data_IF_793355183143
#
_entry.id   IF_793355183143
#
_cell.length_a   1.000
_cell.length_b   1.000
_cell.length_c   1.000
_cell.angle_alpha   90.00
_cell.angle_beta   90.00
_cell.angle_gamma   90.00
#
_symmetry.space_group_name_H-M   'P 1'
#
loop_
_entity.id
_entity.type
_entity.pdbx_description
1 polymer ?
#
# COMPACT_ATOMS: atom_id res chain seq x y z
N UNK A 1 -6.48 3.28 -4.47
CA UNK A 1 -7.46 4.72 -4.83
C UNK A 1 -7.09 6.18 -4.49
N UNK A 2 -7.32 6.18 -2.81
CA UNK A 2 -6.83 7.37 -2.36
C UNK A 2 -5.48 8.30 -2.33
N UNK A 3 -4.68 7.32 -2.37
CA UNK A 3 -3.21 7.68 -2.59
C UNK A 3 -3.08 7.58 -4.46
N UNK A 4 -3.85 7.66 -5.10
CA UNK A 4 -3.77 7.65 -6.81
C UNK A 4 -4.45 9.35 -6.64
N UNK A 5 -5.19 10.01 -5.68
CA UNK A 5 -5.69 11.35 -5.83
C UNK A 5 -4.77 12.19 -5.41
N UNK A 6 -4.01 11.42 -3.95
CA UNK A 6 -3.02 12.44 -3.34
C UNK A 6 -2.05 12.75 -4.17
N UNK A 7 -1.78 11.82 -5.11
CA UNK A 7 -0.30 11.83 -6.15
C UNK A 7 -0.81 13.10 -7.07
N UNK A 8 -2.19 13.02 -7.50
CA UNK A 8 -2.27 13.83 -8.84
C UNK A 8 -2.87 15.39 -8.13
N UNK A 9 -2.07 15.42 -6.70
CA UNK A 9 -2.47 16.77 -6.22
C UNK A 9 -0.90 17.28 -6.47
N UNK A 10 0.11 16.36 -6.60
CA UNK A 10 1.48 16.74 -6.80
C UNK A 10 2.16 16.86 -8.10
N UNK A 11 1.49 15.68 -9.11
CA UNK A 11 2.39 15.70 -10.18
C UNK A 11 0.80 15.44 -11.76
N UNK A 12 1.11 15.82 -12.89
CA UNK A 12 0.67 15.89 -13.20
C UNK A 12 -0.09 14.82 -14.44
N UNK A 13 0.91 13.66 -14.62
CA UNK A 13 0.78 12.12 -15.02
C UNK A 13 0.96 11.10 -14.02
N UNK A 14 -0.53 10.82 -13.92
CA UNK A 14 -0.74 9.62 -12.81
C UNK A 14 -1.41 8.77 -13.44
N UNK A 15 -0.94 7.47 -13.34
CA UNK A 15 -1.13 5.74 -14.02
C UNK A 15 -1.54 5.00 -13.07
N UNK A 16 -2.17 4.04 -12.56
CA UNK A 16 -2.77 3.45 -11.69
C UNK A 16 -3.05 1.78 -12.80
N UNK A 17 -1.98 1.21 -12.40
CA UNK A 17 -2.32 -0.63 -12.60
C UNK A 17 -3.14 -1.68 -11.61
N UNK A 18 -4.36 -2.04 -12.19
CA UNK A 18 -4.95 -2.86 -11.31
C UNK A 18 -5.17 -4.04 -11.69
N UNK A 19 -5.41 -4.92 -10.71
CA UNK A 19 -6.39 -6.43 -11.67
C UNK A 19 -7.84 -5.68 -11.06
N UNK A 20 -8.95 -5.72 -12.03
CA UNK A 20 -10.04 -5.88 -11.81
C UNK A 20 -11.34 -5.99 -12.30
N UNK A 21 -12.79 -6.37 -12.51
CA UNK A 21 -14.05 -6.71 -13.15
C UNK A 21 -14.43 -5.20 -14.00
N UNK A 22 -15.22 -5.70 -14.92
CA UNK A 22 -15.42 -4.17 -15.99
C UNK A 22 -16.60 -3.79 -15.42
N UNK A 23 -17.12 -4.29 -13.78
CA UNK A 23 -18.25 -3.03 -12.69
C UNK A 23 -18.29 -2.09 -12.58
N UNK A 24 -16.82 -0.55 -13.22
CA UNK A 24 -16.44 0.03 -12.38
C UNK A 24 -16.17 0.89 -13.62
N UNK A 25 -17.01 2.25 -13.94
CA UNK A 25 -16.31 3.26 -14.82
C UNK A 25 -15.39 4.27 -14.21
N UNK A 26 -14.16 3.89 -13.61
CA UNK A 26 -12.50 4.16 -13.00
C UNK A 26 -12.75 5.95 -13.66
N UNK A 27 -12.71 6.00 -14.87
CA UNK A 27 -12.75 7.62 -15.43
C UNK A 27 -13.50 8.81 -14.98
N UNK A 28 -14.99 8.14 -14.88
CA UNK A 28 -15.78 8.96 -14.36
C UNK A 28 -15.48 8.90 -13.11
N UNK A 29 -15.14 8.02 -11.92
CA UNK A 29 -14.85 8.70 -10.80
C UNK A 29 -13.18 9.17 -9.97
N UNK A 30 -12.64 9.22 -11.29
CA UNK A 30 -11.45 9.49 -11.35
C UNK A 30 -10.65 10.32 -12.16
N UNK A 31 -11.50 11.14 -12.70
CA UNK A 31 -11.04 11.99 -13.91
C UNK A 31 -9.43 12.33 -13.34
N UNK A 32 -8.56 12.64 -14.76
CA UNK A 32 -7.15 13.09 -14.99
C UNK A 32 -6.19 11.51 -14.38
N UNK A 33 -6.73 10.83 -13.86
CA UNK A 33 -5.62 9.32 -13.25
C UNK A 33 -6.10 8.19 -14.80
N UNK A 34 -4.82 8.16 -15.29
CA UNK A 34 -4.92 6.62 -16.37
C UNK A 34 -4.80 5.07 -15.46
N UNK A 35 -5.84 4.63 -16.27
CA UNK A 35 -6.32 3.36 -15.69
C UNK A 35 -5.42 1.86 -16.36
N UNK A 36 -4.44 1.27 -16.36
CA UNK A 36 -4.45 0.22 -16.85
C UNK A 36 -5.22 -0.85 -16.30
N UNK A 37 -6.16 -1.37 -16.57
CA UNK A 37 -6.73 -2.55 -16.13
C UNK A 37 -6.44 -3.75 -16.62
N UNK A 38 -6.37 -4.80 -16.19
CA UNK A 38 -6.17 -6.31 -15.83
C UNK A 38 -7.23 -6.87 -15.97
N UNK A 39 -7.78 -7.37 -16.94
CA UNK A 39 -9.49 -7.79 -16.87
C UNK A 39 -9.35 -8.53 -16.07
N UNK A 40 -10.78 -9.23 -15.17
CA UNK A 40 -10.73 -10.43 -14.27
C UNK A 40 -12.49 -10.55 -14.31
N UNK A 41 -12.56 -11.94 -13.94
CA UNK A 41 -13.82 -12.37 -13.57
C UNK A 41 -14.44 -11.63 -12.10
N UNK A 42 -13.64 -11.13 -11.31
CA UNK A 42 -14.07 -10.83 -9.92
C UNK A 42 -12.65 -9.54 -9.61
N UNK A 43 -13.45 -8.55 -8.92
CA UNK A 43 -13.18 -7.31 -8.28
C UNK A 43 -12.76 -7.96 -6.77
N UNK A 44 -11.27 -7.56 -6.25
CA UNK A 44 -11.43 -8.12 -4.88
C UNK A 44 -12.41 -6.97 -3.93
N UNK A 45 -12.94 -7.52 -2.99
CA UNK A 45 -13.78 -6.50 -2.11
C UNK A 45 -13.78 -7.09 -0.99
N UNK A 46 -13.58 -5.98 0.38
CA UNK A 46 -13.75 -5.75 1.61
C UNK A 46 -14.78 -5.78 2.23
N UNK A 47 -15.33 -6.27 3.48
CA UNK A 47 -16.42 -6.45 3.73
C UNK A 47 -15.95 -5.65 5.27
N UNK A 48 -16.70 -4.19 5.92
CA UNK A 48 -15.53 -3.59 7.18
C UNK A 48 -17.16 -3.79 8.20
N UNK A 49 -17.12 -4.70 9.21
CA UNK A 49 -17.79 -5.08 10.39
C UNK A 49 -17.16 -3.94 11.50
N UNK A 50 -18.83 -3.28 11.94
CA UNK A 50 -18.33 -2.86 13.23
C UNK A 50 -19.03 -3.68 14.17
N UNK A 51 -18.72 -3.77 15.67
CA UNK A 51 -19.20 -4.28 16.33
C UNK A 51 -18.62 -3.99 17.75
N UNK A 52 -19.30 -3.98 18.77
CA UNK A 52 -18.83 -3.29 20.51
C UNK A 52 -17.42 -2.48 19.98
N UNK A 53 -16.88 -1.67 19.35
CA UNK A 53 -15.94 -1.04 19.05
C UNK A 53 -14.80 -1.64 18.33
N UNK A 54 -14.73 -2.91 17.65
CA UNK A 54 -13.90 -3.84 17.50
C UNK A 54 -14.72 -3.40 15.71
N UNK A 55 -13.24 -3.29 14.88
CA UNK A 55 -13.36 -3.32 13.23
C UNK A 55 -12.99 -4.74 12.85
N UNK A 56 -13.95 -6.04 12.10
CA UNK A 56 -13.44 -6.87 12.10
C UNK A 56 -13.86 -6.96 10.09
N UNK A 57 -12.46 -7.60 9.32
CA UNK A 57 -12.86 -7.22 8.03
C UNK A 57 -12.84 -8.41 7.07
N UNK A 58 -13.45 -8.59 6.48
CA UNK A 58 -13.72 -9.87 5.86
C UNK A 58 -13.43 -9.59 4.51
N UNK A 59 -12.56 -10.50 3.42
CA UNK A 59 -12.47 -10.33 1.81
C UNK A 59 -12.89 -11.46 0.96
N UNK A 60 -13.67 -11.32 0.19
CA UNK A 60 -14.92 -11.79 -0.88
C UNK A 60 -15.28 -11.28 -2.41
N UNK A 61 -14.77 -11.68 -2.82
CA UNK A 61 -14.12 -12.30 -3.70
C UNK A 61 -12.76 -11.53 -4.03
N UNK A 62 -11.44 -12.76 -3.97
CA UNK A 62 -9.76 -12.01 -4.35
C UNK A 62 -9.97 -12.42 -5.90
N UNK A 63 -9.17 -11.24 -6.50
CA UNK A 63 -8.90 -11.07 -7.52
C UNK A 63 -7.35 -11.73 -7.80
N UNK A 64 -7.29 -12.29 -9.34
CA UNK A 64 -5.85 -12.76 -9.41
C UNK A 64 -4.76 -11.92 -9.00
N UNK A 65 -3.60 -12.56 -8.83
CA UNK A 65 -2.42 -11.11 -8.38
C UNK A 65 -1.85 -10.43 -9.56
N UNK A 66 -1.51 -9.57 -9.19
CA UNK A 66 -0.57 -8.73 -9.99
C UNK A 66 0.46 -9.30 -9.95
N UNK A 67 1.26 -9.55 -11.56
CA UNK A 67 2.68 -10.10 -11.72
C UNK A 67 3.41 -8.86 -12.62
N UNK A 68 4.96 -9.51 -12.05
CA UNK A 68 5.73 -8.41 -13.05
C UNK A 68 4.99 -8.06 -14.36
N UNK A 69 5.06 -9.63 -14.98
CA UNK A 69 4.24 -9.45 -16.53
C UNK A 69 3.67 -8.83 -17.13
N UNK A 70 2.59 -8.23 -16.08
CA UNK A 70 1.93 -7.35 -16.12
C UNK A 70 1.98 -6.18 -16.42
N UNK A 71 2.84 -5.59 -16.05
CA UNK A 71 4.15 -3.98 -15.89
C UNK A 71 4.36 -3.81 -18.03
N UNK A 72 3.85 -3.25 -18.34
CA UNK A 72 4.12 -2.41 -19.95
C UNK A 72 5.60 -1.53 -19.36
N UNK A 73 6.46 -1.49 -20.72
CA UNK A 73 7.74 -1.04 -21.03
C UNK A 73 7.57 0.57 -20.23
N UNK A 74 6.66 1.38 -20.54
CA UNK A 74 6.16 2.38 -19.98
C UNK A 74 6.03 2.45 -18.13
N UNK A 75 5.17 1.34 -17.76
CA UNK A 75 4.97 1.80 -16.50
C UNK A 75 6.64 1.48 -15.40
N UNK A 76 6.82 0.15 -16.49
CA UNK A 76 8.18 -0.12 -15.70
C UNK A 76 9.47 0.95 -15.40
N UNK A 77 9.40 1.95 -16.87
CA UNK A 77 10.11 3.53 -16.47
C UNK A 77 9.80 4.52 -15.84
N UNK A 78 8.21 4.14 -14.58
CA UNK A 78 7.46 5.21 -13.98
C UNK A 78 8.86 6.13 -13.37
N UNK A 79 8.84 7.46 -13.05
CA UNK A 79 10.15 8.21 -12.03
C UNK A 79 9.62 7.62 -10.94
N UNK A 80 8.51 7.25 -10.53
CA UNK A 80 8.00 6.87 -8.92
C UNK A 80 6.69 6.00 -9.12
N UNK A 81 7.51 5.12 -8.80
CA UNK A 81 6.36 3.68 -8.44
C UNK A 81 6.01 3.79 -6.82
N UNK A 82 4.70 3.31 -7.00
CA UNK A 82 4.01 3.17 -5.47
C UNK A 82 3.55 1.64 -5.54
N UNK A 83 3.94 1.27 -4.67
CA UNK A 83 3.24 -0.50 -4.90
C UNK A 83 2.56 -0.19 -3.80
N UNK A 84 1.04 -0.93 -3.42
CA UNK A 84 0.13 -0.32 -2.19
C UNK A 84 -0.85 -1.55 -2.46
N UNK A 85 -0.18 -2.79 -1.87
CA UNK A 85 -1.36 -4.20 -2.10
C UNK A 85 -2.04 -4.09 -0.63
N UNK A 86 -3.44 -4.30 -0.58
CA UNK A 86 -4.23 -4.15 0.36
C UNK A 86 -4.65 -5.74 0.75
N UNK A 87 -4.69 -6.95 -0.40
CA UNK A 87 -5.00 -7.97 0.01
C UNK A 87 -4.46 -9.12 -0.84
N UNK A 88 -2.51 -8.77 -0.24
CA UNK A 88 -1.65 -9.64 -1.17
C UNK A 88 -1.30 -9.83 -2.45
N UNK A 89 -2.02 -9.53 -3.23
CA UNK A 89 -2.47 -9.19 -4.44
C UNK A 89 -1.73 -8.27 -5.52
N UNK A 90 -0.67 -8.39 -5.22
CA UNK A 90 0.46 -7.49 -5.81
C UNK A 90 2.00 -8.71 -5.33
N UNK A 91 2.51 -9.17 -6.47
CA UNK A 91 3.70 -9.70 -6.62
C UNK A 91 5.01 -8.79 -5.93
N UNK A 92 5.67 -8.90 -4.77
CA UNK A 92 6.79 -8.51 -4.64
C UNK A 92 7.68 -8.50 -5.20
N UNK A 93 7.80 -9.51 -6.27
CA UNK A 93 9.23 -9.23 -7.34
C UNK A 93 8.82 -8.33 -8.25
N UNK A 94 7.52 -7.46 -8.15
CA UNK A 94 7.27 -6.26 -9.09
C UNK A 94 8.12 -5.02 -8.68
N UNK A 95 8.86 -4.97 -7.02
CA UNK A 95 10.25 -4.17 -7.15
C UNK A 95 11.31 -3.89 -7.73
N UNK A 96 11.42 -5.47 -8.03
CA UNK A 96 12.97 -6.12 -8.98
C UNK A 96 12.57 -5.73 -10.56
N UNK A 97 11.42 -5.79 -11.26
CA UNK A 97 10.81 -5.68 -12.32
C UNK A 97 10.93 -3.82 -12.34
N UNK A 98 10.84 -2.93 -11.78
CA UNK A 98 10.97 -1.47 -11.76
C UNK A 98 12.44 -1.42 -12.24
N UNK A 99 12.13 0.24 -13.06
CA UNK A 99 13.90 0.39 -13.40
C UNK A 99 14.58 0.73 -12.45
N UNK A 100 16.13 0.65 -12.81
CA UNK A 100 16.84 1.29 -11.65
C UNK A 100 17.09 2.33 -11.16
N UNK A 101 16.61 3.27 -11.91
CA UNK A 101 16.37 5.02 -11.90
C UNK A 101 15.34 5.02 -10.97
N UNK A 102 14.13 4.41 -11.06
CA UNK A 102 12.66 4.41 -10.50
C UNK A 102 12.45 4.90 -8.87
N UNK A 103 12.44 5.89 -8.57
CA UNK A 103 12.07 5.91 -6.85
C UNK A 103 10.94 5.11 -6.60
N UNK A 104 10.91 3.87 -5.70
CA UNK A 104 10.29 3.04 -5.05
C UNK A 104 9.57 2.66 -4.14
N UNK A 105 8.29 3.33 -3.92
CA UNK A 105 7.28 3.84 -2.58
C UNK A 105 6.96 2.70 -2.18
N UNK A 106 6.70 2.16 -1.15
CA UNK A 106 5.76 0.99 -0.94
C UNK A 106 4.94 1.51 0.42
N UNK A 107 3.67 0.71 0.44
CA UNK A 107 2.67 0.63 1.71
C UNK A 107 2.73 -0.97 1.97
N UNK A 108 3.47 -1.82 2.67
CA UNK A 108 3.08 -2.97 2.28
C UNK A 108 2.19 -3.76 3.38
N UNK A 109 1.01 -2.97 3.30
CA UNK A 109 -0.50 -3.30 4.37
C UNK A 109 -0.79 -5.17 3.67
N UNK A 110 -0.98 -4.95 2.60
CA UNK A 110 -1.50 -6.06 1.76
C UNK A 110 -0.78 -7.33 2.35
N UNK A 111 0.48 -7.41 2.09
CA UNK A 111 1.44 -8.27 2.09
C UNK A 111 1.85 -9.04 3.73
N UNK A 112 1.15 -8.19 4.88
CA UNK A 112 1.01 -8.22 6.44
C UNK A 112 -0.55 -8.79 6.46
N UNK A 113 -1.40 -9.56 5.58
CA UNK A 113 -2.60 -9.73 5.75
C UNK A 113 -2.57 -10.84 4.97
N UNK A 114 -3.59 -12.00 5.78
CA UNK A 114 -3.90 -12.76 5.57
C UNK A 114 -4.94 -13.17 5.53
N UNK A 115 -5.71 -14.28 5.47
CA UNK A 115 -7.28 -14.63 5.56
C UNK A 115 -7.73 -16.08 5.96
N UNK A 116 -8.39 -16.35 7.11
CA UNK A 116 -9.05 -17.48 7.14
C UNK A 116 -9.77 -18.22 5.82
N UNK A 117 -10.59 -19.61 6.24
CA UNK A 117 -11.32 -19.68 4.80
C UNK A 117 -12.74 -19.21 4.96
N UNK A 118 -12.95 -18.55 6.12
CA UNK A 118 -14.14 -17.70 6.04
C UNK A 118 -13.77 -16.25 5.57
N UNK A 119 -12.82 -16.15 5.35
CA UNK A 119 -12.21 -14.93 4.38
C UNK A 119 -12.25 -13.65 5.74
N UNK A 120 -12.00 -14.32 7.19
CA UNK A 120 -11.47 -13.32 7.99
C UNK A 120 -10.06 -12.34 7.59
N UNK A 121 -9.75 -11.01 7.35
CA UNK A 121 -8.46 -10.90 7.61
C UNK A 121 -7.93 -10.79 8.63
N UNK A 122 -6.80 -11.09 8.80
CA UNK A 122 -5.79 -11.55 9.95
C UNK A 122 -4.47 -10.40 9.77
N UNK A 123 -3.41 -10.90 11.15
CA UNK A 123 -1.80 -10.09 10.33
C UNK A 123 -1.00 -11.59 10.24
N UNK A 124 -0.38 -11.01 9.49
CA UNK A 124 0.44 -12.51 8.66
C UNK A 124 1.94 -11.84 8.92
N UNK A 125 3.03 -12.94 8.91
CA UNK A 125 4.29 -12.53 7.88
C UNK A 125 4.29 -12.12 6.80
N UNK A 126 5.37 -11.41 6.93
CA UNK A 126 5.59 -10.05 5.22
C UNK A 126 7.21 -11.22 4.85
N UNK A 127 6.36 -12.19 4.25
CA UNK A 127 7.88 -13.30 3.93
C UNK A 127 8.57 -12.83 2.52
N UNK A 128 8.68 -11.73 2.08
CA UNK A 128 9.26 -11.32 0.97
C UNK A 128 9.76 -9.75 1.57
N UNK A 129 9.69 -9.33 2.61
CA UNK A 129 10.40 -8.27 3.18
C UNK A 129 12.03 -7.65 2.76
N UNK A 130 12.31 -8.61 3.38
CA UNK A 130 14.41 -8.14 2.84
C UNK A 130 14.31 -8.40 1.22
N UNK A 131 13.48 -8.71 0.33
CA UNK A 131 13.72 -8.09 -1.02
C UNK A 131 13.06 -6.87 -1.30
N UNK A 132 11.87 -6.74 -0.40
CA UNK A 132 10.97 -5.23 -1.02
C UNK A 132 12.36 -4.07 -0.08
N UNK A 133 12.46 -4.33 1.15
CA UNK A 133 13.22 -3.54 1.69
C UNK A 133 14.45 -3.03 1.26
N UNK A 134 15.16 -4.13 0.49
CA UNK A 134 16.64 -4.05 0.06
C UNK A 134 16.39 -2.70 -1.39
N UNK A 135 15.19 -2.94 -2.37
CA UNK A 135 14.85 -2.13 -3.68
C UNK A 135 14.49 -0.62 -2.94
N UNK A 136 13.03 -0.90 -2.27
CA UNK A 136 12.18 0.10 -2.12
C UNK A 136 12.99 1.14 -1.50
N UNK A 137 13.31 2.72 -1.96
CA UNK A 137 13.67 3.57 -1.47
C UNK A 137 12.59 4.32 -0.32
N UNK A 138 11.35 4.30 -0.47
CA UNK A 138 10.92 4.18 0.97
C UNK A 138 9.87 3.14 1.43
N UNK A 139 9.45 3.21 2.63
CA UNK A 139 8.41 2.00 3.62
C UNK A 139 7.80 3.00 3.97
N UNK A 140 6.04 3.11 4.10
CA UNK A 140 5.09 3.38 5.07
C UNK A 140 4.39 2.37 5.70
N UNK A 141 4.09 2.21 6.72
CA UNK A 141 3.33 1.66 7.04
C UNK A 141 2.90 1.79 8.98
N UNK A 142 1.68 1.42 8.99
CA UNK A 142 1.07 1.80 10.39
C UNK A 142 1.76 0.83 11.49
N UNK A 143 2.09 1.60 12.25
CA UNK A 143 2.39 0.53 13.60
C UNK A 143 1.26 -0.15 14.22
N UNK A 144 0.02 -0.28 13.74
CA UNK A 144 -0.70 -1.54 13.80
C UNK A 144 -1.01 -2.82 13.06
N UNK A 145 -0.22 -2.31 11.58
CA UNK A 145 -0.26 -3.10 10.36
C UNK A 145 1.30 -4.09 11.04
N UNK A 146 2.01 -3.88 11.86
CA UNK A 146 2.98 -4.50 12.60
C UNK A 146 2.67 -5.03 14.50
N UNK A 147 1.50 -4.71 14.51
CA UNK A 147 0.84 -5.25 15.80
C UNK A 147 1.81 -4.80 16.85
N UNK A 148 1.94 -3.31 16.49
CA UNK A 148 2.85 -2.74 17.92
C UNK A 148 4.82 -2.96 18.02
N UNK A 149 5.10 -3.77 17.21
CA UNK A 149 6.10 -4.60 17.02
C UNK A 149 7.44 -3.08 16.46
N UNK A 150 7.95 -2.26 17.81
CA UNK A 150 9.18 -1.40 17.41
C UNK A 150 10.22 -1.73 17.23
N UNK A 151 10.55 -3.30 17.47
CA UNK A 151 11.84 -4.05 17.51
C UNK A 151 12.04 -4.31 15.63
N UNK A 152 10.94 -4.91 14.98
CA UNK A 152 10.83 -5.73 13.97
C UNK A 152 10.98 -3.82 13.04
N UNK A 153 10.31 -2.65 13.29
CA UNK A 153 10.17 -1.79 12.52
C UNK A 153 11.79 -0.92 12.54
N UNK A 154 12.65 -1.31 13.87
CA UNK A 154 14.26 -1.01 13.71
C UNK A 154 14.55 -1.96 12.58
N UNK A 155 14.35 -3.35 12.27
CA UNK A 155 14.86 -4.60 11.82
C UNK A 155 15.01 -3.32 10.63
N UNK A 156 13.44 -3.13 9.76
CA UNK A 156 13.40 -3.01 8.95
C UNK A 156 13.88 -1.55 8.20
N UNK A 157 14.22 -0.66 9.01
CA UNK A 157 14.60 0.53 8.81
C UNK A 157 16.22 0.39 8.65
N UNK A 158 17.18 -0.52 8.99
CA UNK A 158 18.34 -1.00 8.67
C UNK A 158 18.40 -1.24 7.20
N UNK A 159 17.31 -1.60 6.92
CA UNK A 159 17.41 -2.40 5.12
C UNK A 159 16.80 -1.61 4.44
N UNK A 160 15.85 -0.37 4.64
CA UNK A 160 15.38 0.66 3.70
C UNK A 160 15.88 1.98 3.87
N UNK A 161 16.30 2.33 2.97
CA UNK A 161 16.80 4.49 2.66
C UNK A 161 15.70 5.13 3.93
N UNK A 162 14.85 4.52 3.41
CA UNK A 162 13.98 5.63 4.47
C UNK A 162 12.31 4.45 4.80
N UNK A 163 12.19 4.94 6.37
CA UNK A 163 10.88 3.67 6.57
C UNK A 163 10.06 4.96 7.62
N UNK A 164 8.72 4.97 7.52
CA UNK A 164 8.03 5.41 8.15
C UNK A 164 6.97 4.82 8.67
N UNK A 165 6.81 4.99 10.01
CA UNK A 165 5.89 4.24 10.68
C UNK A 165 4.91 5.30 11.44
N UNK A 166 3.59 5.10 10.93
CA UNK A 166 2.80 6.27 11.33
C UNK A 166 2.00 5.20 12.68
N UNK A 167 1.68 6.53 13.58
CA UNK A 167 0.57 5.98 14.94
C UNK A 167 -0.47 7.12 15.09
N UNK A 168 -1.01 6.84 13.89
CA UNK A 168 -2.63 7.95 14.10
C UNK A 168 -2.06 9.24 14.42
N UNK A 169 -3.09 9.77 15.54
CA UNK A 169 -3.14 11.16 15.59
C UNK A 169 -1.69 11.62 15.96
N UNK A 170 -0.77 10.64 16.79
CA UNK A 170 0.35 11.24 17.38
C UNK A 170 1.40 11.15 16.44
N UNK A 171 0.87 11.31 14.74
CA UNK A 171 1.79 11.60 14.13
C UNK A 171 2.44 10.13 13.53
N UNK A 172 4.24 10.22 12.97
CA UNK A 172 4.79 9.29 12.74
C UNK A 172 6.31 9.29 13.30
N UNK A 173 6.71 8.08 13.07
CA UNK A 173 8.54 7.86 13.12
C UNK A 173 9.23 7.48 12.22
N UNK A 174 9.86 8.54 11.43
CA UNK A 174 10.40 8.18 10.33
C UNK A 174 12.07 7.42 10.70
N UNK A 175 12.27 6.88 9.63
CA UNK A 175 14.00 6.26 10.55
C UNK A 175 14.48 7.08 8.88
N UNK A 176 15.82 7.40 8.87
CA UNK A 176 16.02 8.03 7.67
C UNK A 176 17.59 8.12 7.63
N UNK A 177 18.76 6.95 7.13
CA UNK A 177 20.07 7.37 7.26
C UNK A 177 20.88 6.42 8.45
N UNK A 178 19.41 5.95 9.54
CA UNK A 178 19.90 5.33 10.49
C UNK A 178 19.50 6.55 11.70
N UNK A 179 18.82 7.61 11.25
CA UNK A 179 18.55 8.66 12.35
C UNK A 179 16.94 8.41 12.30
N UNK A 180 16.48 8.88 13.72
CA UNK A 180 15.15 8.47 14.12
C UNK A 180 14.60 9.92 14.10
N UNK A 181 13.44 10.11 13.56
CA UNK A 181 12.70 11.25 13.75
C UNK A 181 11.30 11.23 14.25
N UNK A 182 10.50 12.37 15.28
CA UNK A 182 9.60 12.05 15.63
C UNK A 182 8.53 13.33 14.52
N UNK A 183 7.67 12.73 14.07
CA UNK A 183 6.84 14.05 13.12
C UNK A 183 5.87 14.17 13.94
N UNK A 184 4.89 14.94 14.70
CA UNK A 184 4.07 15.01 15.29
C UNK A 184 2.60 15.25 14.37
N UNK A 185 1.21 14.64 14.25
CA UNK A 185 0.19 14.87 13.80
C UNK A 185 -0.03 16.36 13.81
N UNK A 186 -0.64 16.94 13.05
CA UNK A 186 -1.67 18.28 12.90
C UNK A 186 -2.96 18.11 13.37
N UNK A 187 -3.21 18.63 14.77
CA UNK A 187 -4.30 18.64 15.42
C UNK A 187 -5.88 18.89 14.66
N UNK A 188 -6.74 17.99 13.92
CA UNK A 188 -7.36 18.10 13.49
C UNK A 188 -8.94 17.23 13.88
N UNK A 189 -10.14 17.74 13.40
CA UNK A 189 -11.14 16.91 13.69
C UNK A 189 -11.57 16.10 12.75
N UNK A 190 -11.68 14.62 13.55
CA UNK A 190 -11.78 13.48 12.77
C UNK A 190 -12.92 13.59 12.18
N UNK A 191 -13.81 13.29 10.95
CA UNK A 191 -15.14 13.14 10.31
C UNK A 191 -15.51 11.95 9.78
N UNK A 192 -14.22 11.08 8.82
CA UNK A 192 -13.83 10.07 8.39
C UNK A 192 -12.34 9.60 8.12
N UNK A 193 -12.16 8.74 8.99
CA UNK A 193 -10.39 7.95 9.09
C UNK A 193 -10.24 7.45 7.68
N UNK A 194 -11.44 6.76 6.60
CA UNK A 194 -11.05 6.00 5.67
C UNK A 194 -10.14 6.85 4.60
N UNK A 195 -9.17 5.95 4.60
CA UNK A 195 -8.19 5.80 3.37
C UNK A 195 -6.78 7.07 3.63
N UNK A 196 -7.07 7.72 5.17
CA UNK A 196 -5.86 8.63 6.05
C UNK A 196 -4.04 7.93 5.86
N UNK A 197 -4.58 6.48 5.63
CA UNK A 197 -2.76 5.72 6.05
C UNK A 197 -2.65 5.77 4.43
N UNK A 198 -3.86 5.65 3.64
CA UNK A 198 -3.53 5.32 1.95
C UNK A 198 -2.85 7.43 1.31
N UNK A 199 -3.21 8.13 2.34
CA UNK A 199 -2.83 9.63 1.48
C UNK A 199 -1.37 9.60 2.30
N UNK A 200 -1.16 9.53 2.97
CA UNK A 200 0.08 9.79 4.21
C UNK A 200 1.26 9.92 2.77
#
# INVERSE_FOLDING_TARGET
MYSARAARSFVEDVAVLTVAGEQFDWQAVFPGIDFFRIPTATTTQFENRYAGGRRTQVTRPVARRLMADDLTPALRRAEIAHLAPVCNEVDPRIVEAMDSESFVGVTPQGWLRRWDAQGHVVAGPWDDADRVLTRADAVVCSIDDIGGDWALAETWATRTRLLVVTIGERGCQAYLHGHRHHVAAPRVQEVEPTGAGDIF
#
